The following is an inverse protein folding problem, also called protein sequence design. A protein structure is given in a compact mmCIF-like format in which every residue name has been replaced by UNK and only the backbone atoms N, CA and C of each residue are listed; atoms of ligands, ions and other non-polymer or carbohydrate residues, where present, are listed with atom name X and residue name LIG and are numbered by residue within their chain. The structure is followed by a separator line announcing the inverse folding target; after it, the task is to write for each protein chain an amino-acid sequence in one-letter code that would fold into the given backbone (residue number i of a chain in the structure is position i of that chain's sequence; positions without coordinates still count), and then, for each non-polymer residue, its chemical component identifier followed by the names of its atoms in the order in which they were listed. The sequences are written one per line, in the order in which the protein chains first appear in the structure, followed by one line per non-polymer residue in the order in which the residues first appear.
data_IF_480174170700
#
_entry.id   IF_480174170700
#
_cell.length_a   1.000
_cell.length_b   1.000
_cell.length_c   1.000
_cell.angle_alpha   90.00
_cell.angle_beta   90.00
_cell.angle_gamma   90.00
#
_symmetry.space_group_name_H-M   'P 1'
#
loop_
_entity.id
_entity.type
_entity.pdbx_description
1 polymer ?
#
# COMPACT_ATOMS: atom_id res chain seq x y z
N UNK A 1 16.98 24.08 -19.39
CA UNK A 1 16.62 23.06 -18.63
C UNK A 1 17.89 21.92 -18.90
N UNK A 2 17.73 21.69 -17.49
CA UNK A 2 19.11 20.76 -17.03
C UNK A 2 18.54 19.51 -17.96
N UNK A 3 19.61 18.99 -18.27
CA UNK A 3 19.41 17.61 -19.39
C UNK A 3 19.40 16.49 -18.61
N UNK A 4 19.80 16.43 -17.13
CA UNK A 4 20.51 15.44 -16.28
C UNK A 4 18.46 15.31 -15.67
N UNK A 5 17.64 16.21 -15.37
CA UNK A 5 16.62 16.60 -14.60
C UNK A 5 15.39 16.46 -15.88
N UNK A 6 15.44 16.34 -16.60
CA UNK A 6 14.82 15.85 -17.97
C UNK A 6 15.10 14.40 -18.32
N UNK A 7 15.71 13.20 -17.59
CA UNK A 7 15.90 11.80 -17.84
C UNK A 7 15.35 11.26 -16.58
N UNK A 8 15.40 12.34 -15.67
CA UNK A 8 15.02 11.60 -14.07
C UNK A 8 14.04 12.12 -13.56
N UNK A 9 13.22 12.61 -14.32
CA UNK A 9 12.07 12.59 -13.80
C UNK A 9 10.66 12.69 -15.23
N UNK A 10 9.38 12.40 -15.33
CA UNK A 10 8.33 12.94 -16.47
C UNK A 10 7.60 12.98 -16.05
N UNK A 11 6.86 13.60 -17.05
CA UNK A 11 5.81 14.20 -16.65
C UNK A 11 4.42 13.40 -16.97
N UNK A 12 3.24 13.48 -15.44
CA UNK A 12 1.69 12.55 -15.36
C UNK A 12 1.42 13.29 -15.77
N UNK A 13 0.88 13.32 -17.60
CA UNK A 13 -0.34 14.12 -18.49
C UNK A 13 -1.94 13.48 -18.33
N UNK A 14 -2.20 12.14 -17.49
CA UNK A 14 -2.73 11.45 -17.66
C UNK A 14 -3.39 10.88 -16.22
N UNK A 15 -4.77 10.39 -16.11
CA UNK A 15 -5.04 9.86 -14.44
C UNK A 15 -4.43 8.36 -14.57
N UNK A 16 -3.54 7.71 -13.50
CA UNK A 16 -3.01 6.77 -13.25
C UNK A 16 -3.96 6.00 -13.02
N UNK A 17 -5.55 6.13 -12.62
CA UNK A 17 -6.32 5.32 -12.30
C UNK A 17 -7.18 5.55 -13.29
N UNK A 18 -7.99 6.37 -14.18
CA UNK A 18 -8.94 5.69 -15.37
C UNK A 18 -8.61 6.40 -17.12
N UNK A 19 -6.98 6.73 -16.67
CA UNK A 19 -6.42 7.22 -18.15
C UNK A 19 -7.02 8.53 -18.63
N UNK A 20 -7.90 9.74 -17.51
CA UNK A 20 -8.66 10.62 -18.26
C UNK A 20 -7.37 11.32 -18.34
N UNK A 21 -7.30 12.59 -19.16
CA UNK A 21 -6.07 13.69 -19.62
C UNK A 21 -6.68 14.94 -18.80
N UNK A 22 -8.17 14.99 -17.51
CA UNK A 22 -9.17 15.92 -17.25
C UNK A 22 -8.21 16.28 -15.93
N UNK A 23 -7.00 16.56 -15.78
CA UNK A 23 -6.03 16.96 -14.59
C UNK A 23 -6.25 18.00 -13.99
N UNK A 24 -6.53 18.47 -12.39
CA UNK A 24 -6.66 19.93 -12.04
C UNK A 24 -6.05 20.03 -11.31
N UNK A 25 -5.17 20.83 -11.25
CA UNK A 25 -4.50 21.36 -10.33
C UNK A 25 -5.03 21.26 -8.59
N UNK A 26 -4.28 20.62 -7.48
CA UNK A 26 -5.02 20.87 -6.47
C UNK A 26 -3.83 21.55 -5.33
N UNK A 27 -2.40 21.25 -5.64
CA UNK A 27 -1.43 21.75 -4.49
C UNK A 27 -0.30 22.00 -5.64
N UNK A 28 0.27 22.98 -5.29
CA UNK A 28 1.88 23.43 -5.98
C UNK A 28 2.23 23.88 -4.63
N UNK A 29 3.67 22.52 -4.09
CA UNK A 29 4.40 23.44 -3.60
C UNK A 29 6.06 23.30 -4.09
N UNK A 30 5.97 23.91 -5.41
CA UNK A 30 7.39 24.34 -6.02
C UNK A 30 8.15 22.82 -6.16
N UNK A 31 9.61 23.60 -6.47
CA UNK A 31 10.37 22.41 -6.48
C UNK A 31 11.12 22.15 -5.21
N UNK A 32 10.84 21.02 -4.81
CA UNK A 32 11.15 20.09 -3.70
C UNK A 32 12.48 18.88 -3.95
N UNK A 33 13.80 19.07 -2.85
CA UNK A 33 13.96 17.82 -3.04
C UNK A 33 13.58 16.68 -2.68
N UNK A 34 14.45 15.26 -3.41
CA UNK A 34 13.58 14.42 -2.86
C UNK A 34 14.02 13.91 -1.30
N UNK A 35 12.67 13.28 -0.83
CA UNK A 35 12.92 13.07 0.58
C UNK A 35 14.02 11.74 0.77
N UNK A 36 14.36 11.68 2.03
CA UNK A 36 15.18 10.84 2.30
C UNK A 36 17.03 10.75 1.45
N UNK A 37 16.86 11.29 0.69
CA UNK A 37 18.38 12.14 -0.50
C UNK A 37 19.07 13.23 0.95
N UNK A 38 19.68 12.30 1.57
CA UNK A 38 21.10 13.14 2.75
C UNK A 38 21.46 13.77 2.45
N UNK A 39 22.11 14.90 2.12
CA UNK A 39 23.41 15.30 1.55
C UNK A 39 24.04 15.45 2.65
N UNK A 40 25.15 14.66 1.97
CA UNK A 40 26.73 14.31 2.93
C UNK A 40 27.44 15.80 3.68
N UNK A 41 27.64 16.88 2.43
CA UNK A 41 28.32 17.50 2.43
C UNK A 41 26.85 18.98 2.62
N UNK A 42 27.18 20.40 2.98
CA UNK A 42 26.61 21.07 2.90
C UNK A 42 26.80 21.64 1.63
N UNK A 43 27.97 21.82 1.27
CA UNK A 43 28.36 21.71 -0.44
C UNK A 43 27.70 21.22 -1.32
N UNK A 44 27.44 20.14 -1.10
CA UNK A 44 26.60 19.09 -2.33
C UNK A 44 25.71 19.40 -2.97
N UNK A 45 25.43 19.57 -4.20
CA UNK A 45 24.53 20.00 -5.08
C UNK A 45 22.99 18.74 -4.87
N UNK A 46 22.06 19.60 -4.63
CA UNK A 46 20.74 18.87 -4.42
C UNK A 46 19.72 19.23 -5.63
N UNK A 47 18.81 17.73 -6.11
CA UNK A 47 18.27 17.82 -7.21
C UNK A 47 17.00 18.33 -6.60
N UNK A 48 16.13 19.33 -7.01
CA UNK A 48 15.50 19.59 -6.99
C UNK A 48 14.09 18.90 -7.97
N UNK A 49 12.86 18.51 -7.64
CA UNK A 49 11.82 18.20 -8.69
C UNK A 49 10.37 18.76 -8.69
N UNK A 50 9.67 19.27 -9.11
CA UNK A 50 8.24 19.55 -9.38
C UNK A 50 7.41 18.71 -8.23
N UNK A 51 7.04 19.23 -7.25
CA UNK A 51 6.30 18.60 -6.51
C UNK A 51 4.77 19.72 -6.42
N UNK A 52 4.23 18.91 -7.02
CA UNK A 52 2.53 19.07 -7.63
C UNK A 52 1.35 18.29 -6.78
N UNK A 53 0.40 18.37 -6.86
CA UNK A 53 -1.03 17.59 -6.55
C UNK A 53 -1.71 17.63 -7.03
N UNK A 54 -2.28 17.09 -8.06
CA UNK A 54 -3.24 16.69 -9.14
C UNK A 54 -4.23 16.15 -8.64
N UNK A 55 -5.57 16.78 -9.14
CA UNK A 55 -6.88 15.70 -9.04
C UNK A 55 -7.50 15.22 -10.26
N UNK A 56 -8.05 13.93 -10.80
CA UNK A 56 -8.14 13.69 -11.80
C UNK A 56 -10.36 14.36 -11.89
N UNK A 57 -10.75 15.20 -12.58
CA UNK A 57 -11.94 15.54 -12.59
C UNK A 57 -13.39 14.22 -12.88
N UNK A 58 -12.22 13.11 -13.24
CA UNK A 58 -13.30 11.72 -13.71
C UNK A 58 -13.57 10.78 -12.44
N UNK A 59 -12.31 10.67 -11.81
CA UNK A 59 -13.07 9.11 -10.65
C UNK A 59 -12.18 9.85 -9.42
N UNK A 60 -11.88 11.52 -9.18
CA UNK A 60 -11.45 12.07 -7.96
C UNK A 60 -9.95 11.77 -7.66
N UNK A 61 -9.33 10.58 -8.68
CA UNK A 61 -7.85 10.48 -8.42
C UNK A 61 -7.14 11.86 -7.54
N UNK A 62 -5.77 11.10 -6.88
CA UNK A 62 -5.27 12.22 -6.35
C UNK A 62 -4.11 11.44 -6.75
N UNK A 63 -2.80 12.25 -7.64
CA UNK A 63 -1.90 12.33 -7.97
C UNK A 63 -0.89 13.40 -8.23
N UNK A 64 0.93 12.74 -8.22
CA UNK A 64 1.60 14.03 -8.61
C UNK A 64 1.56 14.20 -9.89
N UNK A 65 1.63 15.57 -10.21
CA UNK A 65 2.03 16.05 -11.84
C UNK A 65 3.54 15.33 -12.02
N UNK A 66 4.25 15.04 -11.71
CA UNK A 66 6.05 14.36 -12.02
C UNK A 66 6.23 12.96 -11.15
N UNK A 67 6.62 12.12 -12.34
CA UNK A 67 7.11 11.05 -11.43
C UNK A 67 8.29 11.22 -12.11
N UNK A 68 9.84 10.82 -10.35
CA UNK A 68 11.39 11.11 -10.45
C UNK A 68 11.12 9.58 -10.81
N UNK A 69 12.29 9.20 -11.52
CA UNK A 69 12.96 8.13 -11.62
C UNK A 69 13.12 7.03 -10.71
N UNK A 70 12.64 5.53 -10.80
CA UNK A 70 12.66 4.53 -9.31
C UNK A 70 13.99 4.30 -8.72
N UNK A 71 14.68 4.40 -10.45
CA UNK A 71 15.86 3.76 -9.37
C UNK A 71 16.82 4.80 -8.55
N UNK A 72 16.47 6.15 -8.29
CA UNK A 72 17.29 7.09 -7.40
C UNK A 72 16.30 7.03 -5.77
N UNK A 73 14.95 6.36 -6.38
CA UNK A 73 14.39 6.49 -5.31
C UNK A 73 14.87 5.13 -4.19
N UNK A 74 14.44 3.86 -5.09
CA UNK A 74 14.65 2.44 -4.24
C UNK A 74 15.09 1.35 -4.63
N UNK A 75 16.69 1.78 -5.42
CA UNK A 75 17.91 0.87 -5.58
C UNK A 75 18.66 0.55 -3.95
N UNK A 76 19.00 1.70 -3.30
CA UNK A 76 19.47 2.31 -2.30
C UNK A 76 18.29 2.61 -1.12
N UNK A 77 17.73 1.69 -0.90
CA UNK A 77 16.62 2.24 0.23
C UNK A 77 16.59 2.21 1.58
N UNK A 78 16.92 3.73 2.28
CA UNK A 78 17.02 3.94 3.93
C UNK A 78 15.92 3.25 4.97
N UNK A 79 15.26 2.84 4.31
CA UNK A 79 13.92 2.98 5.17
C UNK A 79 14.04 1.23 5.64
N UNK A 80 14.13 0.60 6.72
CA UNK A 80 14.43 -0.79 6.83
C UNK A 80 13.29 -0.84 7.99
N UNK A 81 12.40 -1.69 7.55
CA UNK A 81 11.04 -2.07 8.27
C UNK A 81 10.84 -2.39 9.72
N UNK A 82 11.93 -3.60 9.50
CA UNK A 82 12.34 -4.28 11.09
C UNK A 82 12.97 -3.57 11.91
N UNK A 83 13.17 -2.02 11.86
CA UNK A 83 13.84 -1.00 12.73
C UNK A 83 12.21 -0.96 13.69
N UNK A 84 11.37 -0.60 13.11
CA UNK A 84 9.99 -0.34 13.83
C UNK A 84 9.14 -1.32 14.92
N UNK A 85 9.24 -1.56 15.69
CA UNK A 85 8.54 -1.83 16.63
C UNK A 85 6.54 -2.21 16.69
N UNK A 86 6.52 -0.87 15.59
CA UNK A 86 5.21 -0.35 15.55
C UNK A 86 4.53 -1.23 14.37
N UNK A 87 5.59 -1.54 13.37
CA UNK A 87 5.28 -2.56 12.02
C UNK A 87 5.75 -3.84 12.60
N UNK A 88 6.77 -4.89 13.55
CA UNK A 88 6.44 -5.80 13.79
C UNK A 88 5.29 -6.20 14.22
N UNK A 89 4.68 -5.38 15.25
CA UNK A 89 3.50 -5.59 15.79
C UNK A 89 2.18 -5.66 14.73
N UNK A 90 2.17 -4.68 14.17
CA UNK A 90 1.15 -4.96 12.88
C UNK A 90 1.24 -5.73 11.79
N UNK A 91 2.05 -6.26 11.68
CA UNK A 91 2.35 -7.58 10.59
C UNK A 91 2.33 -8.75 11.07
N UNK A 92 2.26 -8.43 12.47
CA UNK A 92 2.48 -9.91 13.32
C UNK A 92 0.51 -10.15 13.54
N UNK A 93 -0.06 -8.62 13.59
CA UNK A 93 -1.53 -9.01 13.64
C UNK A 93 -2.19 -9.29 12.21
N UNK A 94 -1.47 -8.39 11.17
CA UNK A 94 -2.08 -8.33 9.76
C UNK A 94 -2.27 -9.85 9.56
N UNK A 95 -1.14 -10.67 9.28
CA UNK A 95 -0.95 -12.20 9.00
C UNK A 95 -1.88 -12.95 9.96
N UNK A 96 -1.79 -12.69 10.98
CA UNK A 96 -3.22 -13.21 11.87
C UNK A 96 -4.83 -13.25 11.57
N UNK A 97 -5.14 -11.68 10.94
CA UNK A 97 -6.12 -11.40 10.52
C UNK A 97 -6.61 -12.13 8.77
N UNK A 98 -5.26 -11.51 8.49
CA UNK A 98 -5.67 -12.23 6.92
C UNK A 98 -5.60 -13.82 6.88
N UNK A 99 -4.76 -14.90 7.57
CA UNK A 99 -5.48 -16.74 7.35
C UNK A 99 -6.87 -16.12 8.16
N UNK A 100 -7.70 -15.84 10.01
CA UNK A 100 -8.64 -15.62 9.88
C UNK A 100 -9.79 -15.91 8.74
N UNK A 101 -9.77 -14.03 8.78
CA UNK A 101 -10.82 -13.85 7.93
C UNK A 101 -11.48 -13.83 6.77
N UNK A 102 -10.02 -14.13 5.81
CA UNK A 102 -10.18 -14.91 4.52
C UNK A 102 -9.54 -16.21 3.70
N UNK A 103 -9.17 -16.73 4.91
CA UNK A 103 -9.12 -18.24 4.94
C UNK A 103 -9.64 -19.58 5.73
N UNK A 104 -9.77 -19.02 7.12
CA UNK A 104 -10.28 -20.24 8.25
C UNK A 104 -11.26 -19.92 8.03
N UNK A 105 -12.00 -18.49 8.29
CA UNK A 105 -13.46 -18.77 8.17
C UNK A 105 -14.53 -18.94 6.82
N UNK A 106 -13.83 -19.59 6.04
CA UNK A 106 -14.58 -19.96 4.98
C UNK A 106 -14.40 -21.74 4.60
N UNK A 107 -13.54 -22.31 5.83
CA UNK A 107 -13.37 -23.66 5.83
C UNK A 107 -14.12 -24.20 7.34
N UNK A 108 -14.97 -23.56 8.17
CA UNK A 108 -15.25 -23.81 9.39
C UNK A 108 -16.90 -23.62 9.41
N UNK A 109 -17.16 -25.22 9.56
CA UNK A 109 -18.92 -24.93 10.02
C UNK A 109 -19.40 -23.97 10.84
N UNK A 110 -20.36 -23.15 10.81
CA UNK A 110 -20.92 -22.24 11.46
C UNK A 110 -21.46 -22.11 13.27
N UNK A 111 -20.63 -23.11 13.67
CA UNK A 111 -20.36 -23.53 15.21
C UNK A 111 -19.43 -22.53 15.70
N UNK A 112 -18.19 -21.29 15.66
CA UNK A 112 -17.28 -21.17 16.65
C UNK A 112 -17.81 -19.68 16.48
N UNK A 113 -19.19 -19.52 16.63
CA UNK A 113 -19.48 -17.93 16.79
C UNK A 113 -19.70 -17.75 18.54
N UNK A 114 -18.80 -18.82 19.34
CA UNK A 114 -18.92 -18.95 21.12
C UNK A 114 -17.20 -18.71 21.21
N UNK A 115 -16.43 -18.53 20.71
CA UNK A 115 -14.97 -18.78 21.04
C UNK A 115 -14.30 -17.60 20.83
N UNK A 116 -14.66 -16.34 20.59
CA UNK A 116 -14.14 -15.06 20.60
C UNK A 116 -14.72 -13.87 20.57
N UNK A 117 -14.77 -13.64 22.49
CA UNK A 117 -14.82 -12.60 23.05
C UNK A 117 -13.47 -11.68 23.56
N UNK A 118 -12.59 -12.22 23.66
CA UNK A 118 -11.76 -11.76 24.27
C UNK A 118 -10.20 -11.06 23.76
N UNK A 119 -9.94 -11.11 22.35
CA UNK A 119 -9.08 -10.76 21.43
C UNK A 119 -8.74 -8.86 21.42
N UNK A 120 -9.52 -8.04 22.43
CA UNK A 120 -9.28 -7.02 22.21
C UNK A 120 -9.13 -6.05 23.28
N UNK A 121 -8.63 -6.63 24.20
CA UNK A 121 -7.98 -5.74 25.58
C UNK A 121 -6.91 -6.90 25.92
N UNK A 122 -5.75 -6.29 26.41
CA UNK A 122 -4.70 -7.15 26.89
C UNK A 122 -4.84 -6.72 28.11
N UNK A 123 -4.94 -7.53 28.86
CA UNK A 123 -5.08 -8.12 30.32
C UNK A 123 -4.86 -9.64 30.61
N UNK A 124 -3.70 -9.89 31.23
CA UNK A 124 -3.12 -11.04 31.70
C UNK A 124 -4.17 -11.42 32.51
N UNK A 125 -4.42 -12.81 32.25
CA UNK A 125 -5.13 -13.66 32.67
C UNK A 125 -4.57 -15.55 32.75
N UNK A 126 -4.34 -15.80 33.66
CA UNK A 126 -3.23 -17.40 33.68
C UNK A 126 -4.39 -17.74 33.00
N UNK A 127 -4.46 -18.54 32.01
CA UNK A 127 -5.01 -20.03 31.41
C UNK A 127 -4.44 -20.95 31.71
N UNK A 128 -4.76 -21.68 32.86
CA UNK A 128 -4.64 -23.28 33.34
C UNK A 128 -4.87 -24.19 32.18
N UNK A 129 -3.86 -24.61 32.14
CA UNK A 129 -3.63 -25.84 31.09
C UNK A 129 -5.11 -27.47 31.33
N UNK A 130 -5.87 -27.29 30.49
CA UNK A 130 -6.76 -28.24 30.08
C UNK A 130 -6.99 -28.63 28.87
N UNK A 131 -6.20 -30.05 28.74
CA UNK A 131 -5.78 -30.81 27.22
C UNK A 131 -6.70 -30.23 26.38
N UNK A 132 -6.98 -29.22 25.64
CA UNK A 132 -7.75 -29.36 24.21
C UNK A 132 -6.45 -30.61 23.32
N UNK A 133 -7.75 -31.76 23.33
CA UNK A 133 -7.15 -32.72 22.33
C UNK A 133 -6.87 -32.06 21.00
N UNK A 134 -6.34 -31.66 20.57
CA UNK A 134 -5.72 -31.17 18.90
C UNK A 134 -5.82 -32.03 17.94
N UNK A 135 -6.97 -32.31 17.73
CA UNK A 135 -7.24 -32.48 16.06
C UNK A 135 -6.53 -32.12 15.39
N UNK A 136 -5.46 -32.08 14.44
CA UNK A 136 -4.84 -31.65 13.74
C UNK A 136 -4.99 -31.59 12.43
N UNK A 137 -5.65 -30.37 12.48
CA UNK A 137 -6.47 -29.57 11.66
C UNK A 137 -5.03 -28.78 10.77
N UNK A 138 -4.02 -29.62 9.96
CA UNK A 138 -3.25 -29.47 9.47
C UNK A 138 -3.93 -28.71 7.86
N UNK A 139 -3.65 -27.15 8.40
CA UNK A 139 -4.01 -26.45 6.79
C UNK A 139 -2.89 -26.71 6.05
N UNK A 140 -3.09 -26.92 5.11
CA UNK A 140 -2.17 -27.26 3.83
C UNK A 140 -1.02 -25.91 3.80
N UNK A 141 0.03 -26.25 4.12
CA UNK A 141 1.24 -24.77 3.68
C UNK A 141 0.67 -24.05 2.94
N UNK A 142 0.01 -23.01 2.76
CA UNK A 142 -0.73 -22.18 2.26
C UNK A 142 1.09 -20.95 1.62
N UNK A 143 0.64 -20.39 1.05
CA UNK A 143 2.08 -19.41 0.20
C UNK A 143 1.45 -17.64 -0.14
N UNK A 144 2.53 -17.11 0.40
CA UNK A 144 2.54 -15.77 0.28
C UNK A 144 4.08 -15.37 -0.58
N UNK A 145 3.60 -14.10 -0.92
CA UNK A 145 4.11 -12.99 -2.51
C UNK A 145 4.30 -11.55 -1.51
N UNK A 146 4.97 -10.91 -0.90
CA UNK A 146 5.17 -9.93 -0.41
C UNK A 146 6.24 -9.32 -1.97
N UNK A 147 5.17 -7.87 -2.24
CA UNK A 147 5.87 -7.22 -3.28
C UNK A 147 6.77 -6.12 -2.91
N UNK A 148 7.65 -5.60 -2.94
CA UNK A 148 8.39 -4.76 -2.53
C UNK A 148 8.39 -5.40 -0.83
N UNK A 149 9.18 -6.35 -0.40
CA UNK A 149 9.21 -6.95 0.73
C UNK A 149 10.02 -6.57 2.06
N UNK A 150 11.35 -5.26 1.32
CA UNK A 150 11.60 -4.73 2.10
C UNK A 150 12.81 -5.46 2.63
N UNK A 151 13.17 -5.67 4.09
CA UNK A 151 14.15 -6.29 4.73
C UNK A 151 13.48 -7.80 5.34
N UNK A 152 12.35 -8.11 4.63
CA UNK A 152 11.82 -9.62 4.89
C UNK A 152 10.74 -9.38 6.04
N UNK A 153 11.11 -8.50 7.06
CA UNK A 153 9.73 -8.51 8.41
C UNK A 153 8.63 -9.24 8.51
N UNK A 154 7.81 -8.64 7.51
CA UNK A 154 6.60 -8.75 7.31
C UNK A 154 6.56 -10.45 6.66
N UNK A 155 7.47 -11.01 5.82
CA UNK A 155 7.19 -12.62 5.40
C UNK A 155 7.78 -13.48 6.77
N UNK A 156 8.35 -12.72 7.73
CA UNK A 156 9.22 -13.57 8.93
C UNK A 156 7.40 -14.16 9.46
N UNK A 157 6.34 -13.08 9.38
CA UNK A 157 5.13 -13.20 10.36
C UNK A 157 4.56 -14.44 9.73
N UNK A 158 4.38 -14.31 8.09
CA UNK A 158 3.88 -15.08 7.50
C UNK A 158 4.84 -17.05 7.63
N UNK A 159 6.05 -16.63 7.74
CA UNK A 159 6.63 -18.06 8.03
C UNK A 159 6.47 -18.46 9.43
N UNK A 160 6.34 -17.69 10.50
CA UNK A 160 6.37 -17.89 11.60
C UNK A 160 4.48 -18.91 12.10
N UNK A 161 4.11 -18.74 11.33
CA UNK A 161 2.93 -19.73 11.22
C UNK A 161 2.44 -20.62 10.13
N UNK A 162 3.77 -20.86 9.60
CA UNK A 162 3.52 -22.20 8.57
C UNK A 162 3.65 -22.07 7.13
N UNK A 163 3.44 -20.82 6.46
CA UNK A 163 3.90 -20.49 5.17
C UNK A 163 4.86 -20.54 4.12
N UNK A 164 4.73 -20.89 3.18
CA UNK A 164 6.28 -21.04 2.27
C UNK A 164 5.71 -19.68 1.51
N UNK A 165 6.86 -18.68 1.61
CA UNK A 165 7.21 -17.27 1.78
C UNK A 165 8.33 -16.85 0.19
N UNK A 166 7.68 -15.41 -0.29
CA UNK A 166 8.10 -15.39 -1.38
C UNK A 166 8.63 -13.67 -1.43
N UNK A 167 9.17 -13.57 -2.08
CA UNK A 167 9.18 -11.48 -1.96
C UNK A 167 10.33 -11.26 -3.07
N UNK A 168 9.81 -9.96 -3.55
CA UNK A 168 10.69 -9.04 -4.42
C UNK A 168 10.72 -7.54 -4.50
N UNK A 169 12.16 -7.32 -4.31
CA UNK A 169 12.19 -6.00 -3.44
C UNK A 169 13.47 -5.83 -4.55
N UNK A 170 13.60 -4.11 -5.24
CA UNK A 170 14.40 -3.03 -5.76
C UNK A 170 15.97 -3.19 -5.26
N UNK A 171 15.46 -2.88 -4.10
CA UNK A 171 16.67 -2.40 -2.85
C UNK A 171 17.65 -3.55 -2.10
N UNK A 172 18.71 -3.12 -3.08
CA UNK A 172 19.77 -4.23 -3.63
C UNK A 172 20.85 -4.21 -2.13
N UNK A 173 20.52 -3.19 -1.18
CA UNK A 173 21.07 -3.36 0.30
C UNK A 173 20.29 -3.88 1.24
N UNK A 174 19.19 -4.41 1.01
CA UNK A 174 18.77 -5.30 1.75
C UNK A 174 18.11 -6.51 1.30
N UNK A 175 18.99 -6.93 0.07
CA UNK A 175 18.48 -8.38 -0.69
C UNK A 175 19.04 -9.19 0.82
N UNK A 176 20.22 -9.13 0.88
CA UNK A 176 20.93 -9.81 2.09
C UNK A 176 20.35 -10.49 2.97
N UNK A 177 19.30 -8.93 3.97
CA UNK A 177 18.47 -9.33 5.06
C UNK A 177 17.14 -10.38 4.56
N UNK A 178 16.58 -9.63 3.49
CA UNK A 178 15.11 -10.36 3.38
C UNK A 178 15.33 -11.95 2.71
N UNK A 179 16.80 -12.04 1.99
CA UNK A 179 17.07 -13.33 1.33
C UNK A 179 17.29 -14.49 1.91
N UNK A 180 17.57 -14.35 3.41
CA UNK A 180 18.34 -14.84 4.45
C UNK A 180 17.22 -16.18 4.79
N UNK A 181 16.03 -15.77 5.04
CA UNK A 181 14.77 -16.39 5.27
C UNK A 181 14.32 -16.93 4.52
N UNK A 182 13.86 -16.28 3.52
CA UNK A 182 12.75 -16.28 2.32
C UNK A 182 13.32 -16.34 0.83
N UNK A 183 12.80 -16.96 0.07
CA UNK A 183 13.18 -17.20 -1.29
C UNK A 183 12.96 -15.36 -1.88
N UNK A 184 13.52 -14.80 -2.13
CA UNK A 184 13.45 -13.18 -2.53
C UNK A 184 14.21 -12.84 -4.06
N UNK A 185 13.35 -12.14 -4.82
CA UNK A 185 14.33 -11.75 -6.16
C UNK A 185 14.44 -10.26 -5.70
N UNK A 186 15.82 -10.02 -6.02
CA UNK A 186 16.04 -8.44 -5.87
C UNK A 186 15.67 -7.66 -7.62
N UNK A 187 14.64 -7.22 -7.47
CA UNK A 187 14.27 -6.73 -8.53
C UNK A 187 13.09 -6.18 -8.68
N UNK A 188 12.35 -5.27 -9.04
CA UNK A 188 11.16 -4.57 -9.46
C UNK A 188 10.23 -5.96 -10.00
N UNK A 189 8.89 -6.02 -9.56
CA UNK A 189 8.13 -6.77 -9.92
C UNK A 189 7.15 -6.19 -11.33
N UNK A 190 8.07 -7.28 -12.62
CA UNK A 190 7.47 -6.82 -14.26
C UNK A 190 6.84 -7.81 -14.41
N UNK A 191 6.41 -7.66 -15.71
CA UNK A 191 6.01 -9.07 -16.50
C UNK A 191 6.91 -10.09 -16.57
N UNK A 192 8.07 -10.37 -16.55
CA UNK A 192 9.45 -10.83 -16.67
C UNK A 192 9.00 -12.37 -15.29
N UNK A 193 8.85 -11.57 -14.58
CA UNK A 193 8.53 -12.50 -13.03
C UNK A 193 7.23 -13.10 -12.92
N UNK A 194 6.11 -13.13 -14.18
CA UNK A 194 4.27 -13.33 -14.21
C UNK A 194 4.99 -15.12 -13.90
N UNK A 195 5.73 -15.61 -14.74
CA UNK A 195 5.61 -17.34 -15.18
C UNK A 195 6.68 -17.66 -14.14
N UNK A 196 7.27 -17.35 -13.48
CA UNK A 196 8.12 -18.08 -12.25
C UNK A 196 6.92 -17.40 -11.01
N UNK A 197 6.41 -16.63 -10.69
CA UNK A 197 5.25 -16.51 -9.55
C UNK A 197 4.25 -17.21 -9.56
N UNK A 198 3.21 -17.24 -11.33
CA UNK A 198 2.12 -18.11 -11.53
C UNK A 198 2.55 -19.63 -11.05
N UNK A 199 3.72 -20.18 -11.10
CA UNK A 199 4.44 -21.56 -11.03
C UNK A 199 4.64 -22.17 -9.53
N UNK A 200 4.15 -20.71 -8.52
CA UNK A 200 4.54 -21.21 -7.15
C UNK A 200 2.87 -21.09 -6.60
N UNK A 201 1.55 -21.06 -7.24
CA UNK A 201 0.38 -21.21 -6.49
C UNK A 201 0.30 -20.41 -5.58
N UNK A 202 0.36 -19.06 -5.68
CA UNK A 202 0.21 -18.32 -4.29
C UNK A 202 -1.42 -17.52 -3.99
N UNK A 203 -1.28 -18.41 -2.76
CA UNK A 203 -2.85 -18.08 -2.08
C UNK A 203 -3.37 -16.72 -2.09
N UNK A 204 -1.95 -15.64 -0.92
CA UNK A 204 -1.73 -14.84 -0.60
C UNK A 204 -0.56 -13.85 -1.76
N UNK A 205 -0.69 -12.56 -1.92
CA UNK A 205 -0.40 -11.12 -2.58
C UNK A 205 0.01 -10.14 -2.21
N UNK A 206 0.51 -9.80 -1.51
CA UNK A 206 1.05 -8.82 -0.58
C UNK A 206 1.89 -7.39 -1.41
N UNK A 207 1.28 -5.82 -1.18
CA UNK A 207 1.58 -5.09 -1.67
C UNK A 207 1.57 -3.80 -0.74
N UNK A 208 2.15 -4.03 0.54
CA UNK A 208 1.87 -2.58 1.45
C UNK A 208 2.71 -1.51 1.45
N UNK A 209 2.31 -0.50 0.89
CA UNK A 209 3.35 1.10 1.03
C UNK A 209 4.53 1.00 -0.15
N UNK A 210 3.78 0.05 -1.26
CA UNK A 210 4.65 0.56 -2.61
C UNK A 210 3.79 0.68 -3.75
N UNK A 211 2.29 0.29 -3.59
CA UNK A 211 1.47 0.93 -4.75
C UNK A 211 1.35 2.30 -5.10
N UNK A 212 1.14 3.03 -4.01
CA UNK A 212 1.30 4.25 -4.10
C UNK A 212 2.58 5.14 -4.46
N UNK A 213 3.72 4.46 -4.41
CA UNK A 213 4.75 4.47 -5.82
C UNK A 213 5.50 4.20 -6.71
N UNK A 214 4.24 3.71 -7.20
CA UNK A 214 3.91 3.17 -8.96
C UNK A 214 3.54 3.78 -9.89
N UNK A 215 4.00 4.38 -10.72
CA UNK A 215 3.72 5.09 -11.92
C UNK A 215 3.42 4.31 -13.04
N UNK A 216 2.96 3.40 -13.27
CA UNK A 216 2.05 2.00 -13.73
C UNK A 216 1.39 1.20 -13.24
N UNK A 217 0.44 1.90 -12.37
CA UNK A 217 -0.65 1.03 -11.20
C UNK A 217 -1.11 -0.28 -11.78
N UNK A 218 -2.04 -0.02 -13.19
CA UNK A 218 -2.49 -0.21 -14.06
C UNK A 218 -1.73 -1.63 -14.35
N UNK A 219 -0.51 -1.87 -15.00
CA UNK A 219 0.08 -2.37 -15.24
C UNK A 219 0.48 -3.51 -14.00
N UNK A 220 0.89 -3.19 -13.01
CA UNK A 220 1.40 -3.61 -11.57
C UNK A 220 -0.14 -4.67 -11.21
N UNK A 221 -1.41 -4.02 -11.33
CA UNK A 221 -2.89 -4.80 -11.10
C UNK A 221 -2.52 -6.25 -12.12
N UNK A 222 -2.55 -5.71 -13.04
CA UNK A 222 -2.56 -6.66 -14.85
C UNK A 222 -1.29 -7.98 -14.21
N UNK A 223 -0.51 -7.61 -13.70
CA UNK A 223 0.88 -8.55 -13.42
C UNK A 223 0.46 -8.98 -12.05
N UNK A 224 -0.34 -8.96 -10.70
CA UNK A 224 -0.59 -9.66 -9.69
C UNK A 224 -1.69 -10.64 -9.90
N UNK A 225 -2.62 -10.10 -11.43
CA UNK A 225 -4.12 -10.22 -11.80
C UNK A 225 -3.71 -12.22 -12.77
N UNK A 226 -2.59 -11.85 -13.44
CA UNK A 226 -1.64 -12.98 -14.24
C UNK A 226 -1.34 -14.05 -13.58
N UNK A 227 -0.70 -13.94 -12.10
CA UNK A 227 -0.06 -14.92 -11.04
C UNK A 227 -1.54 -15.74 -10.21
N UNK A 228 -3.15 -14.44 -9.96
CA UNK A 228 -3.78 -15.27 -9.09
C UNK A 228 -4.47 -16.44 -9.79
N UNK A 229 -5.46 -17.31 -9.05
CA UNK A 229 -5.83 -18.12 -9.34
C UNK A 229 -7.27 -17.73 -8.25
N UNK A 230 -8.49 -18.41 -8.21
CA UNK A 230 -9.82 -18.45 -7.70
C UNK A 230 -9.50 -18.58 -6.42
N UNK A 231 -8.75 -19.10 -5.36
CA UNK A 231 -8.61 -18.75 -4.08
C UNK A 231 -7.19 -17.69 -3.81
N UNK A 232 -6.46 -17.19 -5.08
CA UNK A 232 -5.76 -16.28 -4.01
C UNK A 232 -6.07 -14.35 -4.08
N UNK A 233 -6.04 -14.17 -3.20
CA UNK A 233 -6.48 -12.81 -2.42
C UNK A 233 -4.76 -12.14 -2.38
N UNK A 234 -5.27 -10.69 -2.77
CA UNK A 234 -4.45 -9.32 -3.56
C UNK A 234 -5.03 -8.26 -2.61
N UNK A 235 -3.55 -8.26 -1.24
CA UNK A 235 -3.99 -7.05 0.34
C UNK A 235 -3.00 -6.53 -0.74
N UNK A 236 -3.55 -4.83 -1.04
CA UNK A 236 -2.60 -3.76 -1.18
C UNK A 236 -3.23 -2.38 -0.01
N UNK A 237 -2.34 -2.23 0.57
CA UNK A 237 -2.43 -0.88 1.30
C UNK A 237 -1.40 0.15 0.94
N UNK A 238 -2.59 1.26 1.06
CA UNK A 238 -2.10 2.71 0.63
C UNK A 238 -2.16 3.66 1.64
N UNK A 239 -1.00 4.30 1.97
CA UNK A 239 -1.27 5.47 3.31
C UNK A 239 -1.72 6.42 2.35
N UNK A 240 -2.68 7.45 3.68
CA UNK A 240 -2.80 8.52 3.47
C UNK A 240 -4.58 8.75 3.32
N UNK A 241 -5.28 7.67 3.59
CA UNK A 241 -6.75 7.81 4.07
C UNK A 241 -7.39 8.86 3.88
N UNK A 242 -6.91 9.49 4.96
CA UNK A 242 -7.43 10.97 5.89
C UNK A 242 -6.80 11.94 5.56
N UNK A 243 -5.45 11.94 4.39
CA UNK A 243 -5.08 13.39 4.35
C UNK A 243 -5.76 14.74 4.01
N UNK A 244 -6.84 14.32 3.42
CA UNK A 244 -7.47 15.57 2.91
C UNK A 244 -8.70 16.20 4.12
N UNK A 245 -9.18 14.87 5.15
CA UNK A 245 -10.34 15.36 5.90
C UNK A 245 -8.84 15.86 6.87
N UNK A 246 -8.03 15.71 7.32
CA UNK A 246 -7.01 15.82 8.06
C UNK A 246 -6.27 17.31 7.39
N UNK A 247 -5.99 17.58 6.81
CA UNK A 247 -5.15 18.94 5.84
C UNK A 247 -3.53 18.66 5.61
N UNK A 248 -3.82 17.09 5.72
CA UNK A 248 -2.44 16.58 5.95
C UNK A 248 -1.22 16.88 4.15
N UNK A 249 -0.55 17.86 4.13
CA UNK A 249 0.18 18.20 3.47
C UNK A 249 1.69 17.29 3.27
N UNK A 250 2.50 17.23 4.41
CA UNK A 250 3.57 16.44 4.70
C UNK A 250 3.90 14.99 4.12
N UNK A 251 2.65 14.51 3.54
CA UNK A 251 2.90 12.77 3.02
C UNK A 251 3.04 13.27 1.71
N UNK A 252 2.99 14.30 0.72
CA UNK A 252 3.34 14.91 -0.18
C UNK A 252 4.40 14.82 -0.24
N UNK A 253 5.20 13.71 -1.31
CA UNK A 253 6.45 14.08 -1.49
C UNK A 253 6.59 12.88 -2.73
N UNK A 254 8.04 12.74 -3.28
CA UNK A 254 8.75 12.52 -4.55
C UNK A 254 7.90 10.62 -4.60
N UNK A 255 8.27 10.12 -3.74
CA UNK A 255 8.18 8.27 -3.40
C UNK A 255 6.08 8.72 -3.76
N UNK A 256 5.69 9.46 -3.27
CA UNK A 256 4.15 9.13 -3.05
C UNK A 256 3.58 9.57 -4.26
N UNK A 257 3.08 8.93 -5.33
CA UNK A 257 2.71 9.32 -6.52
C UNK A 257 1.22 9.20 -6.78
N UNK A 258 0.75 8.69 -6.44
CA UNK A 258 -0.79 8.19 -6.06
C UNK A 258 -1.38 8.32 -4.46
N UNK A 259 -2.04 9.05 -4.48
CA UNK A 259 -2.95 9.01 -3.15
C UNK A 259 -4.66 8.35 -3.43
N UNK A 260 -4.89 7.31 -3.27
CA UNK A 260 -6.30 6.51 -3.36
C UNK A 260 -7.28 6.95 -2.66
N UNK A 261 -8.26 6.80 -2.98
CA UNK A 261 -9.83 6.93 -2.44
C UNK A 261 -10.37 5.46 -2.85
N UNK A 262 -11.22 5.29 -2.27
CA UNK A 262 -12.32 4.02 -2.71
C UNK A 262 -12.51 4.01 -4.10
N UNK A 263 -13.43 5.17 -4.22
CA UNK A 263 -13.85 5.22 -6.12
C UNK A 263 -12.33 5.78 -7.08
N UNK A 264 -11.63 5.96 -6.96
CA UNK A 264 -10.45 5.61 -7.64
C UNK A 264 -9.18 4.20 -8.16
N UNK A 265 -9.32 3.28 -6.70
CA UNK A 265 -9.06 2.14 -6.83
C UNK A 265 -10.05 1.34 -6.88
N UNK A 266 -11.20 1.11 -7.41
CA UNK A 266 -12.25 0.55 -7.64
C UNK A 266 -12.58 0.88 -9.21
N UNK A 267 -12.25 2.13 -9.74
CA UNK A 267 -12.35 2.03 -11.23
C UNK A 267 -11.03 2.25 -11.87
N UNK A 268 -9.67 1.78 -10.58
CA UNK A 268 -8.45 1.11 -11.26
C UNK A 268 -8.54 -0.56 -11.61
N UNK A 269 -9.52 -0.94 -10.22
CA UNK A 269 -9.24 -2.56 -9.97
C UNK A 269 -10.38 -3.34 -10.92
N UNK A 270 -11.33 -2.97 -11.23
CA UNK A 270 -12.04 -2.77 -12.27
C UNK A 270 -11.72 -2.95 -13.62
N UNK A 271 -11.05 -1.97 -13.99
CA UNK A 271 -10.29 -1.74 -15.43
C UNK A 271 -9.32 -2.54 -15.45
N UNK A 272 -8.27 -3.18 -14.77
CA UNK A 272 -7.72 -4.45 -14.24
C UNK A 272 -8.29 -5.80 -14.60
N UNK A 273 -9.80 -5.47 -14.62
CA UNK A 273 -10.34 -6.77 -14.20
C UNK A 273 -10.33 -7.72 -12.63
N UNK A 274 -10.41 -6.88 -11.70
CA UNK A 274 -10.16 -7.69 -10.73
C UNK A 274 -11.43 -7.21 -9.69
N UNK A 275 -11.66 -7.75 -8.81
CA UNK A 275 -12.99 -7.34 -7.64
C UNK A 275 -12.21 -6.89 -6.61
N UNK A 276 -12.60 -5.58 -5.75
CA UNK A 276 -12.53 -4.88 -4.43
C UNK A 276 -13.42 -5.90 -3.74
N UNK A 277 -12.70 -7.13 -2.95
CA UNK A 277 -14.30 -7.54 -1.80
C UNK A 277 -13.97 -7.14 -0.67
N UNK A 278 -13.34 -6.47 -0.10
CA UNK A 278 -12.80 -5.54 1.37
C UNK A 278 -11.92 -4.37 0.83
N UNK A 279 -12.90 -3.40 1.82
CA UNK A 279 -12.03 -2.10 2.40
C UNK A 279 -11.73 -2.08 3.61
N UNK A 280 -10.86 -1.82 4.33
CA UNK A 280 -10.20 -1.88 5.90
C UNK A 280 -9.69 -0.76 5.86
N UNK A 281 -10.02 -0.14 7.20
CA UNK A 281 -9.08 1.31 7.49
C UNK A 281 -7.52 0.73 8.72
N UNK A 282 -6.75 0.74 8.51
CA UNK A 282 -5.86 0.07 9.65
C UNK A 282 -5.29 1.80 10.36
N UNK A 283 -4.34 1.35 11.60
CA UNK A 283 -3.71 2.72 11.83
C UNK A 283 -2.72 3.07 12.17
N UNK A 284 -2.24 2.04 10.99
CA UNK A 284 -0.41 2.35 10.56
C UNK A 284 -0.22 3.52 9.62
N UNK A 285 0.88 4.13 9.38
CA UNK A 285 1.02 5.64 8.79
C UNK A 285 0.06 6.97 8.77
N UNK A 286 -0.33 7.23 10.16
CA UNK A 286 -1.84 8.00 10.07
C UNK A 286 -3.24 7.30 9.88
N UNK A 287 -3.13 7.15 8.78
CA UNK A 287 -4.31 5.85 8.24
C UNK A 287 -4.08 5.38 7.68
N UNK A 288 -4.74 4.37 6.77
CA UNK A 288 -4.31 3.65 5.37
C UNK A 288 -5.55 2.66 5.27
N UNK A 289 -5.37 2.46 4.00
CA UNK A 289 -6.79 1.52 2.98
C UNK A 289 -5.67 0.51 2.92
N UNK A 290 -6.39 -0.33 3.49
CA UNK A 290 -6.04 -1.94 3.03
C UNK A 290 -7.41 -2.83 1.81
N UNK A 291 -7.35 -2.12 0.85
CA UNK A 291 -7.65 -2.48 -0.50
C UNK A 291 -7.80 -4.13 -0.31
N UNK A 292 -9.09 -5.19 -0.87
CA UNK A 292 -8.66 -6.84 -0.43
C UNK A 292 -9.48 -6.68 -1.88
N UNK A 293 -8.50 -7.41 -2.64
CA UNK A 293 -9.24 -8.10 -4.45
C UNK A 293 -9.34 -9.31 -4.85
N UNK A 294 -9.98 -10.06 -5.42
CA UNK A 294 -10.32 -11.08 -5.74
C UNK A 294 -10.17 -11.52 -7.60
N UNK A 295 -10.05 -12.43 -8.34
CA UNK A 295 -10.80 -12.18 -9.41
C UNK A 295 -12.22 -12.66 -9.81
N UNK A 296 -12.99 -11.89 -10.89
CA UNK A 296 -14.63 -11.67 -10.49
C UNK A 296 -14.83 -13.05 -10.47
N UNK A 297 -16.24 -12.99 -9.46
CA UNK A 297 -17.03 -13.74 -9.04
C UNK A 297 -16.44 -14.80 -8.36
N UNK A 298 -15.27 -15.23 -7.68
CA UNK A 298 -14.98 -16.18 -6.94
C UNK A 298 -14.79 -16.03 -5.51
N UNK A 299 -15.44 -14.57 -5.19
CA UNK A 299 -16.33 -14.05 -3.51
C UNK A 299 -17.33 -13.48 -3.84
N UNK A 300 -18.36 -13.07 -2.95
CA UNK A 300 -19.11 -12.14 -2.42
C UNK A 300 -17.93 -10.98 -2.09
N UNK A 301 -18.51 -9.71 -2.44
CA UNK A 301 -18.27 -8.42 -2.21
C UNK A 301 -18.99 -7.67 -0.84
N UNK A 302 -17.99 -7.88 0.40
CA UNK A 302 -18.05 -6.90 1.81
C UNK A 302 -19.41 -6.26 1.85
N UNK A 303 -19.97 -5.64 2.60
CA UNK A 303 -20.87 -4.07 2.72
C UNK A 303 -19.92 -3.08 3.34
N UNK A 304 -18.46 -3.75 3.46
CA UNK A 304 -17.23 -2.31 3.47
C UNK A 304 -16.87 -1.71 2.53
N UNK A 305 -17.11 -2.28 1.37
CA UNK A 305 -16.86 -1.32 0.05
C UNK A 305 -17.80 -0.45 0.12
N UNK A 306 -19.21 -0.35 0.03
CA UNK A 306 -20.26 0.14 0.04
C UNK A 306 -20.34 1.32 0.84
N UNK A 307 -19.83 0.91 2.26
CA UNK A 307 -19.96 2.02 3.29
C UNK A 307 -19.13 2.76 3.46
N UNK A 308 -17.95 2.02 2.79
CA UNK A 308 -16.14 3.21 2.77
C UNK A 308 -16.49 4.29 1.87
N UNK A 309 -17.25 3.77 0.60
CA UNK A 309 -17.59 4.88 -0.59
C UNK A 309 -18.60 5.77 -0.23
N UNK A 310 -19.82 5.51 0.74
CA UNK A 310 -20.68 6.23 1.32
C UNK A 310 -19.69 7.58 2.28
N UNK A 311 -19.07 6.79 3.10
CA UNK A 311 -18.32 7.17 4.10
C UNK A 311 -17.46 8.76 3.37
N UNK A 312 -16.64 8.33 2.73
CA UNK A 312 -16.26 9.32 1.58
C UNK A 312 -16.77 10.40 0.99
N UNK A 313 -18.15 9.87 0.23
CA UNK A 313 -19.03 10.83 0.07
C UNK A 313 -19.22 11.91 0.52
N UNK A 314 -20.04 11.47 1.98
CA UNK A 314 -20.29 12.33 2.77
C UNK A 314 -18.93 13.32 3.20
N UNK A 315 -17.86 12.52 3.67
CA UNK A 315 -16.95 13.36 3.81
C UNK A 315 -16.78 14.60 2.91
N UNK A 316 -16.68 14.53 1.60
CA UNK A 316 -16.55 15.50 0.28
C UNK A 316 -15.56 14.97 -0.06
N UNK A 317 -14.69 13.56 -0.43
CA UNK A 317 -13.69 13.36 -1.12
C UNK A 317 -13.77 13.70 -2.66
N UNK A 318 -15.46 13.34 -2.49
CA UNK A 318 -15.60 12.94 -4.46
C UNK A 318 -16.20 14.57 -4.82
N UNK A 319 -16.52 15.03 -4.19
CA UNK A 319 -16.26 16.75 -4.41
C UNK A 319 -15.36 17.53 -5.03
N UNK A 320 -15.13 17.75 -5.93
CA UNK A 320 -14.24 18.74 -6.41
C UNK A 320 -14.03 19.87 -5.75
N UNK A 321 -15.43 20.65 -5.84
CA UNK A 321 -15.66 22.43 -4.89
C UNK A 321 -14.98 22.29 -3.54
N UNK A 322 -14.53 20.92 -3.03
CA UNK A 322 -14.23 21.18 -1.44
C UNK A 322 -12.68 21.13 -1.80
N UNK A 323 -11.83 20.90 -2.82
CA UNK A 323 -10.23 20.75 -2.80
C UNK A 323 -9.98 22.10 -2.59
N UNK A 324 -10.40 23.62 -3.08
CA UNK A 324 -9.65 24.60 -2.85
C UNK A 324 -9.75 25.58 -1.56
N UNK A 325 -10.69 25.04 -0.58
CA UNK A 325 -10.39 25.15 0.71
C UNK A 325 -9.32 24.13 1.47
N UNK A 326 -8.98 22.84 1.11
CA UNK A 326 -8.07 22.01 1.39
C UNK A 326 -6.52 22.92 1.02
N UNK A 327 -6.65 23.23 -0.50
CA UNK A 327 -5.49 24.11 -0.92
C UNK A 327 -4.92 24.99 0.08
N UNK A 328 -6.12 26.06 0.22
CA UNK A 328 -6.07 27.34 1.40
C UNK A 328 -5.50 26.91 2.60
N UNK A 329 -5.90 25.92 3.23
CA UNK A 329 -5.43 25.14 4.57
C UNK A 329 -4.12 25.44 4.24
N UNK A 330 -3.58 24.18 3.34
CA UNK A 330 -2.39 23.98 3.45
C UNK A 330 -1.23 25.28 3.33
N UNK A 331 -1.77 26.47 2.42
CA UNK A 331 -1.00 27.21 2.60
C UNK A 331 -0.83 28.16 4.00
N UNK A 332 -1.97 28.01 4.26
CA UNK A 332 -2.52 29.32 5.79
C UNK A 332 -1.17 28.07 6.88
N UNK A 333 -1.15 27.06 7.34
CA UNK A 333 -0.18 26.29 7.72
C UNK A 333 1.25 26.36 7.41
N UNK A 334 1.67 26.93 6.52
CA UNK A 334 3.24 26.58 6.01
C UNK A 334 3.22 28.34 6.25
N UNK A 335 2.38 29.50 5.97
CA UNK A 335 2.83 30.78 6.09
C UNK A 335 2.69 30.83 7.82
N UNK A 336 1.87 29.96 8.49
CA UNK A 336 1.87 29.99 10.06
C UNK A 336 3.43 29.73 10.32
N UNK A 337 3.59 28.19 9.96
CA UNK A 337 5.12 28.23 10.30
C UNK A 337 5.74 28.76 10.08
N UNK A 338 6.06 29.26 8.81
CA UNK A 338 7.00 30.42 8.38
C UNK A 338 7.54 31.83 9.69
N UNK A 339 6.14 31.96 9.81
CA UNK A 339 6.18 33.19 11.10
C UNK A 339 6.60 32.52 12.13
N UNK A 340 6.43 31.45 12.69
CA UNK A 340 7.13 30.71 14.06
C UNK A 340 8.94 30.77 13.92
N UNK A 341 9.24 30.47 12.82
CA UNK A 341 10.22 29.94 12.68
C UNK A 341 11.46 31.56 12.56
N UNK A 342 10.56 32.25 11.90
CA UNK A 342 11.41 33.93 11.73
C UNK A 342 11.11 34.68 12.94
#
# INVERSE_FOLDING_TARGET
MDLEKVNNAKSLTRCLCCNSEELELVLDLNEQPMANSFKKSPDDEELTFPLRLNICKNCTHLQLSHAVNPDFLFKDYLYVSGTSKTLHNYFEAFAGNVMLNYFIKSDIPTNIDQLAPDFVSGTDKDITDEEVTHQDYRVPPRTVLDIACNDGTQLDKFKAIGMKTYGIDPAQNLHELSSRNHEVICDYFTEEYIDHYKSKKLDIIIAQNVFAHNDYPMDFLKHCKAIMHDNTRLFIQTSQAEMIKNNEFDTIYHEHLSFFNSKSMLALAERAGLTIIDIVKTPIHGTSYLFVMALPGVCDVNDTVQEQLELEQEQGLHDLSKYPAYTERCYEIVTQLKEKIE
#
